data_IF_842185729654
#
_entry.id   IF_842185729654
#
_cell.length_a   1.000
_cell.length_b   1.000
_cell.length_c   1.000
_cell.angle_alpha   90.00
_cell.angle_beta   90.00
_cell.angle_gamma   90.00
#
_symmetry.space_group_name_H-M   'P 1'
#
loop_
_entity.id
_entity.type
_entity.pdbx_description
1 polymer ?
#
# COMPACT_ATOMS: atom_id res chain seq x y z
N UNK A 1 16.27 12.16 -15.19
CA UNK A 1 16.35 11.07 -15.18
C UNK A 1 15.15 10.21 -14.60
N UNK A 2 14.34 8.89 -15.20
CA UNK A 2 13.30 8.37 -14.41
C UNK A 2 13.25 8.10 -13.31
N UNK A 3 12.78 7.77 -12.31
CA UNK A 3 12.35 7.26 -11.16
C UNK A 3 12.29 5.90 -11.79
N UNK A 4 13.48 4.92 -11.65
CA UNK A 4 13.17 3.40 -11.60
C UNK A 4 13.02 2.72 -10.32
N UNK A 5 12.10 1.93 -10.40
CA UNK A 5 11.34 1.37 -9.10
C UNK A 5 11.90 0.47 -9.04
N UNK A 6 12.34 0.35 -7.45
CA UNK A 6 13.30 -0.79 -7.20
C UNK A 6 12.48 -2.24 -7.48
N UNK A 7 13.10 -3.09 -7.58
CA UNK A 7 12.52 -4.43 -7.73
C UNK A 7 12.14 -5.04 -6.28
N UNK A 8 11.38 -6.10 -6.19
CA UNK A 8 11.12 -6.64 -4.36
C UNK A 8 12.61 -7.70 -3.72
N UNK A 9 13.23 -8.10 -4.70
CA UNK A 9 14.89 -8.76 -4.44
C UNK A 9 15.55 -7.08 -3.85
N UNK A 10 15.04 -6.34 -4.33
CA UNK A 10 16.47 -5.49 -3.58
C UNK A 10 16.19 -4.38 -2.70
N UNK A 11 14.44 -4.82 -2.44
CA UNK A 11 14.17 -3.92 -0.92
C UNK A 11 13.95 -5.15 0.49
N UNK A 12 14.56 -5.01 0.99
CA UNK A 12 14.89 -5.70 2.33
C UNK A 12 13.17 -6.06 2.80
N UNK A 13 12.43 -6.94 3.35
CA UNK A 13 11.87 -7.09 4.06
C UNK A 13 11.50 -6.77 5.75
N UNK A 14 10.96 -6.25 5.55
CA UNK A 14 10.22 -5.93 7.33
C UNK A 14 9.22 -6.90 8.11
N UNK A 15 9.34 -6.65 9.03
CA UNK A 15 8.08 -7.42 10.02
C UNK A 15 7.07 -7.91 9.28
N UNK A 16 5.89 -9.10 9.72
CA UNK A 16 4.95 -9.01 9.08
C UNK A 16 4.19 -8.38 9.71
N UNK A 17 3.16 -7.63 8.74
CA UNK A 17 1.73 -6.68 9.75
C UNK A 17 0.24 -7.68 9.00
N UNK A 18 -0.79 -7.29 9.95
CA UNK A 18 -1.91 -7.74 9.29
C UNK A 18 -2.18 -7.31 8.54
N UNK A 19 -2.35 -6.34 7.51
CA UNK A 19 -2.41 -5.74 6.54
C UNK A 19 -1.42 -6.66 5.27
N UNK A 20 -0.55 -7.52 4.98
CA UNK A 20 0.01 -8.32 4.62
C UNK A 20 -1.39 -9.31 3.70
N UNK A 21 -1.17 -9.16 2.88
CA UNK A 21 -2.08 -9.78 1.34
C UNK A 21 -1.89 -8.99 -0.05
N UNK A 22 -3.02 -9.59 -0.83
CA UNK A 22 -3.72 -8.85 -1.94
C UNK A 22 -4.03 -7.81 -2.14
N UNK A 23 -4.80 -6.87 -2.62
CA UNK A 23 -5.15 -5.52 -2.58
C UNK A 23 -5.46 -4.74 -3.77
N UNK A 24 -6.74 -4.04 -4.14
CA UNK A 24 -7.18 -3.69 -4.98
C UNK A 24 -6.97 -2.23 -4.95
N UNK A 25 -6.08 -1.32 -6.21
CA UNK A 25 -6.00 0.14 -5.98
C UNK A 25 -7.66 0.35 -6.90
N UNK A 26 -8.47 0.61 -6.44
CA UNK A 26 -9.69 1.42 -6.63
C UNK A 26 -9.79 1.84 -7.48
N UNK A 27 -8.80 3.26 -7.73
CA UNK A 27 -8.41 4.11 -9.06
C UNK A 27 -8.05 3.61 -9.87
N UNK A 28 -7.23 2.44 -10.37
CA UNK A 28 -6.67 1.81 -11.29
C UNK A 28 -6.94 0.37 -11.31
N UNK A 29 -8.27 0.12 -10.59
CA UNK A 29 -8.23 -1.46 -11.14
C UNK A 29 -7.15 -2.43 -11.19
N UNK A 30 -6.02 -2.09 -10.20
CA UNK A 30 -4.62 -2.96 -10.22
C UNK A 30 -4.81 -3.32 -8.91
N UNK A 31 -4.11 -5.08 -9.14
CA UNK A 31 -3.84 -5.71 -7.11
C UNK A 31 -2.50 -5.00 -7.47
N UNK A 32 -2.23 -5.14 -6.51
CA UNK A 32 -0.14 -5.20 -5.22
C UNK A 32 -0.33 -6.44 -4.71
N UNK A 33 0.89 -6.69 -4.06
CA UNK A 33 1.02 -7.32 -3.08
C UNK A 33 1.41 -6.09 -1.81
N UNK A 34 0.75 -6.43 -0.76
CA UNK A 34 1.61 -5.79 0.42
C UNK A 34 2.39 -7.04 0.76
N UNK A 35 3.63 -6.70 1.13
CA UNK A 35 4.42 -7.90 1.73
C UNK A 35 5.54 -7.56 2.99
N UNK A 36 5.89 -7.47 4.32
CA UNK A 36 6.23 -7.27 5.34
C UNK A 36 7.33 -5.41 5.30
N UNK A 37 6.09 -4.89 4.86
CA UNK A 37 6.49 -3.32 4.59
C UNK A 37 6.58 -2.59 3.36
N UNK A 38 6.55 -3.62 2.24
CA UNK A 38 6.55 -3.70 0.96
C UNK A 38 5.51 -3.56 0.22
N UNK A 39 5.06 -2.60 -0.62
CA UNK A 39 3.55 -2.79 -1.80
C UNK A 39 4.36 -2.71 -3.12
N UNK A 40 4.15 -4.14 -3.61
CA UNK A 40 4.75 -4.53 -5.11
C UNK A 40 4.02 -4.96 -6.15
N UNK A 41 3.70 -4.74 -7.10
CA UNK A 41 3.20 -4.63 -8.36
C UNK A 41 3.06 -6.16 -8.72
N UNK A 42 2.20 -7.08 -8.65
CA UNK A 42 1.57 -8.40 -9.71
C UNK A 42 1.43 -8.21 -10.52
N UNK A 43 0.64 -7.34 -11.05
CA UNK A 43 -0.05 -6.94 -12.57
C UNK A 43 0.72 -5.82 -13.29
N UNK A 44 1.21 -6.00 -14.04
CA UNK A 44 1.89 -4.09 -14.84
C UNK A 44 0.99 -3.61 -15.23
N UNK A 45 0.99 -2.33 -15.02
CA UNK A 45 0.54 -1.11 -15.22
C UNK A 45 1.33 0.15 -16.18
N UNK A 46 0.87 0.89 -17.32
CA UNK A 46 1.24 1.75 -17.37
C UNK A 46 0.99 2.99 -16.36
N UNK A 47 1.33 4.09 -16.07
CA UNK A 47 1.73 5.06 -15.17
C UNK A 47 1.25 6.24 -16.52
N UNK A 48 0.59 7.37 -16.13
CA UNK A 48 0.51 8.55 -16.63
C UNK A 48 0.68 8.70 -18.14
N UNK A 49 0.68 7.52 -18.73
CA UNK A 49 1.19 7.25 -20.05
C UNK A 49 2.95 7.19 -20.12
N UNK A 50 3.68 7.56 -18.86
CA UNK A 50 5.08 8.40 -19.19
C UNK A 50 6.12 7.08 -18.95
N UNK A 51 5.25 6.34 -17.66
CA UNK A 51 6.06 5.19 -17.46
C UNK A 51 5.53 3.69 -16.76
N UNK A 52 6.18 2.71 -17.26
CA UNK A 52 5.68 1.10 -17.38
C UNK A 52 6.04 0.14 -16.18
N UNK A 53 4.94 0.61 -15.29
CA UNK A 53 5.19 -0.61 -13.65
C UNK A 53 5.24 -2.00 -13.90
N UNK A 54 6.00 -2.63 -13.87
CA UNK A 54 6.42 -4.19 -13.86
C UNK A 54 5.75 -4.85 -13.06
N UNK A 55 5.35 -6.31 -13.11
CA UNK A 55 5.62 -6.81 -12.07
C UNK A 55 6.59 -6.89 -11.38
N UNK A 56 6.66 -7.54 -9.87
CA UNK A 56 7.89 -7.18 -9.26
C UNK A 56 8.33 -6.23 -8.78
N UNK A 57 8.16 -4.95 -9.08
CA UNK A 57 8.51 -3.59 -9.18
C UNK A 57 7.57 -2.95 -7.87
N UNK A 58 8.27 -2.91 -6.75
CA UNK A 58 8.17 -1.91 -5.54
C UNK A 58 7.22 -0.55 -5.98
N UNK A 59 6.23 -0.33 -5.42
CA UNK A 59 5.61 1.22 -5.92
C UNK A 59 5.61 1.96 -4.20
N UNK A 60 5.80 1.37 -3.04
CA UNK A 60 5.44 1.83 -1.48
C UNK A 60 6.25 1.28 -0.65
N UNK A 61 7.52 2.20 -0.24
CA UNK A 61 8.26 1.43 0.35
C UNK A 61 8.91 2.94 1.71
N UNK A 62 9.31 2.72 3.10
CA UNK A 62 8.50 1.45 3.68
C UNK A 62 6.86 1.64 3.74
N UNK A 63 6.09 0.68 4.05
CA UNK A 63 4.91 0.66 5.07
C UNK A 63 4.68 -0.02 5.86
N UNK A 64 4.54 1.13 6.90
CA UNK A 64 4.97 0.65 8.39
C UNK A 64 3.46 1.58 9.16
N UNK A 65 3.19 0.06 9.76
CA UNK A 65 2.45 0.62 11.00
C UNK A 65 2.59 1.50 12.32
N UNK A 66 1.67 2.48 12.16
CA UNK A 66 2.98 3.71 13.67
C UNK A 66 1.64 3.61 14.53
N UNK A 67 0.49 3.10 14.48
CA UNK A 67 -0.65 2.97 15.46
C UNK A 67 -1.41 1.85 15.35
N UNK A 68 -2.66 1.65 15.99
CA UNK A 68 -3.25 0.14 15.04
C UNK A 68 -4.05 1.16 13.68
N UNK A 69 -3.86 0.70 13.07
CA UNK A 69 -4.57 1.01 11.21
C UNK A 69 -4.14 2.51 10.83
N UNK A 70 -3.14 2.88 11.56
CA UNK A 70 -2.59 4.02 11.06
C UNK A 70 -0.88 3.88 10.00
N UNK A 71 -0.94 3.65 8.94
CA UNK A 71 0.39 3.41 8.31
C UNK A 71 1.19 4.84 7.69
N UNK A 72 2.15 4.75 7.26
CA UNK A 72 2.81 5.74 7.01
C UNK A 72 4.14 4.82 5.70
N UNK A 73 4.49 5.72 4.81
CA UNK A 73 4.99 5.35 3.89
C UNK A 73 5.53 6.09 2.69
N UNK A 74 6.32 5.39 1.75
CA UNK A 74 6.45 6.57 0.73
C UNK A 74 5.86 5.80 -0.68
N UNK A 75 5.19 6.58 -1.04
CA UNK A 75 4.78 5.95 -2.90
C UNK A 75 6.04 6.66 -3.76
N UNK A 76 6.26 6.07 -4.32
CA UNK A 76 7.55 5.69 -5.57
C UNK A 76 6.98 6.55 -6.64
N UNK A 77 5.88 6.00 -7.58
CA UNK A 77 5.40 6.27 -8.20
C UNK A 77 5.14 7.84 -8.19
N UNK A 78 4.22 8.50 -7.12
CA UNK A 78 3.90 9.86 -6.87
C UNK A 78 4.96 10.55 -6.28
N UNK A 79 6.36 10.07 -6.02
CA UNK A 79 7.70 11.06 -5.29
C UNK A 79 6.96 11.52 -4.26
N UNK A 80 6.28 10.96 -2.98
CA UNK A 80 5.39 11.62 -1.95
C UNK A 80 5.33 10.80 -0.63
N UNK A 81 5.45 11.25 0.88
CA UNK A 81 5.22 10.69 1.51
C UNK A 81 3.66 10.18 1.85
N UNK A 82 3.53 9.26 2.10
CA UNK A 82 2.18 8.40 2.00
C UNK A 82 1.82 8.23 3.53
N UNK A 83 0.41 8.74 3.94
CA UNK A 83 -0.46 8.39 5.06
C UNK A 83 -1.37 7.24 4.23
N UNK A 84 -1.46 6.07 5.18
CA UNK A 84 -2.89 5.11 4.96
C UNK A 84 -3.50 5.13 6.47
N UNK A 85 -4.73 4.94 6.19
CA UNK A 85 -5.77 5.10 7.70
C UNK A 85 -6.65 3.56 6.85
N UNK A 86 -6.90 2.57 7.98
CA UNK A 86 -7.63 1.18 7.91
C UNK A 86 -8.79 2.01 8.78
N UNK A 87 -10.00 1.33 7.92
CA UNK A 87 -11.07 1.99 8.36
C UNK A 87 -12.25 1.11 8.72
N UNK A 88 -12.93 1.37 9.50
CA UNK A 88 -13.99 -0.08 9.86
C UNK A 88 -14.43 -1.05 8.94
N UNK A 89 -14.53 -0.21 7.95
CA UNK A 89 -14.96 -1.17 6.60
C UNK A 89 -14.18 -1.78 5.75
N UNK A 90 -12.55 -2.13 6.57
CA UNK A 90 -12.18 -3.00 5.92
C UNK A 90 -11.15 -2.35 4.96
N UNK A 91 -11.07 -0.98 4.45
CA UNK A 91 -10.32 -0.59 3.20
C UNK A 91 -9.48 0.42 3.93
N UNK A 92 -8.39 0.24 3.11
CA UNK A 92 -6.98 1.35 3.60
C UNK A 92 -7.54 2.85 2.30
N UNK A 93 -7.51 3.97 3.83
CA UNK A 93 -7.44 5.24 2.88
C UNK A 93 -6.46 5.70 2.33
N UNK A 94 -6.00 5.92 1.26
CA UNK A 94 -4.51 6.70 1.31
C UNK A 94 -4.84 7.73 1.29
N UNK A 95 -3.31 8.78 1.18
CA UNK A 95 -3.42 9.97 0.83
C UNK A 95 -1.90 10.01 0.83
N UNK A 96 -1.40 10.83 -0.80
CA UNK A 96 -0.26 10.80 -0.67
C UNK A 96 0.28 12.67 -0.87
N UNK A 97 1.07 13.21 -0.51
CA UNK A 97 1.90 14.49 -0.45
C UNK A 97 2.74 14.54 -2.09
N UNK A 98 2.00 13.94 -3.16
CA UNK A 98 2.55 13.61 -4.06
C UNK A 98 3.75 15.32 -5.29
N UNK A 99 4.40 14.67 -5.66
CA UNK A 99 5.07 15.78 -6.26
C UNK A 99 4.42 16.83 -7.19
N UNK A 100 2.97 16.52 -7.77
CA UNK A 100 2.31 17.33 -8.52
C UNK A 100 1.08 18.02 -7.62
N UNK A 101 1.08 17.49 -6.41
CA UNK A 101 -0.20 18.08 -5.43
C UNK A 101 -0.89 16.43 -4.64
N UNK A 102 -1.59 17.30 -3.69
CA UNK A 102 -2.53 15.83 -2.75
C UNK A 102 -2.61 14.80 -3.78
N UNK A 103 -2.68 13.33 -3.58
CA UNK A 103 -3.52 12.54 -4.22
C UNK A 103 -4.31 11.48 -3.39
N UNK A 104 -5.69 10.75 -3.67
CA UNK A 104 -6.37 10.29 -2.45
C UNK A 104 -6.97 9.04 -3.32
N UNK A 105 -6.29 7.57 -3.06
CA UNK A 105 -6.84 6.68 -3.55
C UNK A 105 -7.19 5.42 -2.07
N UNK A 106 -8.13 4.54 -2.56
CA UNK A 106 -8.35 3.37 -1.61
C UNK A 106 -7.47 2.08 -2.17
N UNK A 107 -7.59 1.53 -1.04
CA UNK A 107 -6.93 0.24 -1.55
C UNK A 107 -7.61 -0.35 -0.56
N UNK A 108 -8.80 -1.62 -1.27
CA UNK A 108 -9.41 -2.42 -0.90
C UNK A 108 -9.16 -4.23 -1.04
N UNK A 109 -8.82 -4.76 -0.09
CA UNK A 109 -8.77 -6.57 0.37
C UNK A 109 -8.90 -7.68 -0.79
N UNK A 110 -7.98 -7.69 -0.96
CA UNK A 110 -8.70 -8.80 -2.16
C UNK A 110 -8.39 -10.41 -1.25
N UNK A 111 -7.35 -10.81 -0.87
CA UNK A 111 -6.60 -12.18 -0.20
C UNK A 111 -5.26 -11.34 0.99
N UNK A 112 -6.34 -12.00 2.35
CA UNK A 112 -5.29 -11.58 3.66
C UNK A 112 -4.20 -12.68 3.60
N UNK A 113 -3.00 -12.84 3.95
CA UNK A 113 -2.01 -13.71 4.57
C UNK A 113 -2.65 -14.03 6.32
N UNK A 114 -3.48 -13.13 7.00
CA UNK A 114 -3.23 -14.05 8.19
C UNK A 114 -4.87 -12.96 8.66
N UNK A 115 -5.84 -13.73 8.17
CA UNK A 115 -7.21 -13.20 8.28
C UNK A 115 -7.70 -13.12 9.75
N UNK A 116 -6.81 -13.72 10.90
CA UNK A 116 -7.07 -13.31 12.31
C UNK A 116 -6.45 -12.20 12.73
N UNK A 117 -5.19 -11.94 12.32
CA UNK A 117 -4.50 -10.96 13.06
C UNK A 117 -5.10 -9.83 12.38
N UNK A 118 -5.59 -9.77 11.01
CA UNK A 118 -6.27 -8.71 10.17
C UNK A 118 -7.69 -8.43 11.21
N UNK A 119 -8.44 -9.45 11.12
CA UNK A 119 -9.50 -9.30 11.85
C UNK A 119 -9.67 -8.44 13.36
N UNK A 120 -8.35 -9.26 13.98
CA UNK A 120 -7.86 -8.44 15.36
C UNK A 120 -7.86 -6.67 15.60
N UNK A 121 -6.99 -6.88 14.57
CA UNK A 121 -6.70 -5.09 13.76
C UNK A 121 -7.79 -4.48 13.56
N UNK A 122 -9.25 -5.44 13.28
CA UNK A 122 -10.24 -4.08 12.78
C UNK A 122 -10.95 -3.90 14.26
N UNK A 123 -10.68 -4.87 15.41
CA UNK A 123 -11.78 -4.81 16.03
C UNK A 123 -11.20 -3.44 17.03
N UNK A 124 -9.50 -2.90 16.87
CA UNK A 124 -9.29 -2.14 18.05
C UNK A 124 -9.44 -0.97 16.59
N UNK A 125 -9.39 -0.61 15.40
CA UNK A 125 -9.66 -0.14 14.60
C UNK A 125 -11.48 0.22 15.04
N UNK A 126 -12.18 0.08 15.02
CA UNK A 126 -13.05 0.05 15.20
C UNK A 126 -14.09 0.86 16.66
N UNK A 127 -13.10 -0.15 17.56
CA UNK A 127 -13.16 0.63 19.04
C UNK A 127 -12.76 2.14 19.17
N UNK A 128 -11.77 2.22 18.57
CA UNK A 128 -11.17 3.63 18.19
C UNK A 128 -11.76 5.02 17.11
N UNK A 129 -12.97 3.86 17.27
CA UNK A 129 -14.10 4.98 15.99
C UNK A 129 -13.84 5.56 14.71
N UNK A 130 -13.27 4.31 13.81
CA UNK A 130 -12.11 4.52 12.49
C UNK A 130 -13.38 3.55 12.02
#
# INVERSE_FOLDING_TARGET
>A
MGAFLPNIVDVKPKAVSAVDGLWNISSLDKTVRIDRGRVYVIEGWNHLLLFKIKPGMVVITPFEEEAPGIFTGQDLPLQGPLKATLTGDRILDFTVAGALGEVRYQMIPQQLDDPDAFNALIRDVRKAGR
#
